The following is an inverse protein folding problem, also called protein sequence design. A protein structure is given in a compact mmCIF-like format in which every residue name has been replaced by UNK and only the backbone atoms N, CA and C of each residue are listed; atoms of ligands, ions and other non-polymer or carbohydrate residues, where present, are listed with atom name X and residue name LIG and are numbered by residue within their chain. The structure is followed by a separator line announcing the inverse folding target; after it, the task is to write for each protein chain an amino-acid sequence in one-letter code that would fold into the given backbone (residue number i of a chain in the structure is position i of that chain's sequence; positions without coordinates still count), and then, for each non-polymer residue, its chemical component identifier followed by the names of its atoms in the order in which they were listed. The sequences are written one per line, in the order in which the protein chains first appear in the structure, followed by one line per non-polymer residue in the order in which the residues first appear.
data_IF_321996980015
#
_entry.id   IF_321996980015
#
_cell.length_a   1.000
_cell.length_b   1.000
_cell.length_c   1.000
_cell.angle_alpha   90.00
_cell.angle_beta   90.00
_cell.angle_gamma   90.00
#
_symmetry.space_group_name_H-M   'P 1'
#
loop_
_entity.id
_entity.type
_entity.pdbx_description
1 polymer ?
#
# COMPACT_ATOMS: atom_id res chain seq x y z
N UNK A 1 -28.22 -16.13 -6.27
CA UNK A 1 -26.98 -15.51 -5.41
C UNK A 1 -26.75 -17.23 -5.06
N UNK A 2 -25.52 -17.69 -5.11
CA UNK A 2 -25.62 -18.98 -4.83
C UNK A 2 -25.19 -19.45 -3.09
N UNK A 3 -25.06 -20.16 -2.87
CA UNK A 3 -24.68 -20.76 -1.23
C UNK A 3 -23.34 -20.29 -1.07
N UNK A 4 -22.52 -20.99 -2.07
CA UNK A 4 -21.12 -21.11 -2.17
C UNK A 4 -20.59 -19.67 -2.47
N UNK A 5 -21.02 -18.65 -3.12
CA UNK A 5 -20.87 -17.38 -3.37
C UNK A 5 -21.17 -16.85 -1.83
N UNK A 6 -22.15 -16.92 -1.35
CA UNK A 6 -21.97 -15.95 0.21
C UNK A 6 -20.98 -16.65 1.14
N UNK A 7 -20.76 -18.36 1.04
CA UNK A 7 -19.82 -18.56 1.87
C UNK A 7 -18.55 -18.03 1.32
N UNK A 8 -18.35 -18.17 0.45
CA UNK A 8 -16.41 -17.50 0.12
C UNK A 8 -16.43 -15.97 0.44
N UNK A 9 -17.51 -15.55 0.20
CA UNK A 9 -17.68 -14.18 0.70
C UNK A 9 -17.48 -13.86 2.17
N UNK A 10 -18.35 -14.65 3.01
CA UNK A 10 -18.02 -14.70 4.45
C UNK A 10 -16.49 -15.04 4.80
N UNK A 11 -15.90 -16.37 4.16
CA UNK A 11 -14.53 -16.31 4.47
C UNK A 11 -13.73 -15.58 4.03
N UNK A 12 -13.80 -14.72 3.00
CA UNK A 12 -13.21 -13.95 2.43
C UNK A 12 -12.70 -12.53 3.66
N UNK A 13 -13.89 -12.01 4.19
CA UNK A 13 -14.32 -11.27 5.21
C UNK A 13 -13.98 -11.59 5.83
N UNK A 14 -13.89 -12.56 6.94
CA UNK A 14 -13.55 -13.44 8.23
C UNK A 14 -12.03 -13.89 8.22
N UNK A 15 -11.64 -14.45 7.31
CA UNK A 15 -9.82 -14.93 7.33
C UNK A 15 -8.94 -13.83 6.59
N UNK A 16 -9.66 -12.95 6.13
CA UNK A 16 -8.76 -12.14 5.52
C UNK A 16 -9.70 -10.71 5.37
N UNK A 17 -9.20 -10.35 6.85
CA UNK A 17 -8.61 -8.87 7.37
C UNK A 17 -8.43 -7.69 6.93
N UNK A 18 -9.03 -6.97 7.00
CA UNK A 18 -7.99 -5.25 6.52
C UNK A 18 -6.62 -5.38 8.03
N UNK A 19 -5.75 -5.35 7.53
CA UNK A 19 -4.88 -4.39 8.84
C UNK A 19 -4.47 -3.20 8.21
N UNK A 20 -4.43 -2.25 9.83
CA UNK A 20 -4.73 -0.75 9.60
C UNK A 20 -3.84 -0.66 10.71
N UNK A 21 -2.77 0.62 10.26
CA UNK A 21 -2.05 0.57 11.66
C UNK A 21 -1.26 2.02 11.35
N UNK A 22 -1.27 2.88 12.50
CA UNK A 22 -0.68 4.29 11.94
C UNK A 22 -1.76 5.25 10.94
N UNK A 23 -2.46 4.94 10.27
CA UNK A 23 -3.40 5.67 9.69
C UNK A 23 -4.39 6.19 9.95
N UNK A 24 -4.86 7.36 8.87
CA UNK A 24 -6.22 7.70 9.37
C UNK A 24 -7.15 7.62 7.72
N UNK A 25 -8.27 6.87 8.00
CA UNK A 25 -9.39 6.84 7.12
C UNK A 25 -10.61 7.24 7.23
N UNK A 26 -11.05 8.45 6.59
CA UNK A 26 -12.32 8.77 6.41
C UNK A 26 -13.65 8.07 6.09
N UNK A 27 -14.57 8.97 7.31
CA UNK A 27 -15.78 7.83 7.32
C UNK A 27 -16.69 6.93 6.28
N UNK A 28 -16.71 7.89 4.82
CA UNK A 28 -17.06 7.57 3.80
C UNK A 28 -16.04 6.90 3.01
N UNK A 29 -14.93 7.13 2.98
CA UNK A 29 -13.89 5.85 2.54
C UNK A 29 -14.21 4.52 3.21
N UNK A 30 -13.57 3.62 2.07
CA UNK A 30 -13.93 2.21 2.04
C UNK A 30 -12.29 1.19 1.65
N UNK A 31 -12.01 0.56 2.47
CA UNK A 31 -10.81 -0.31 2.26
C UNK A 31 -11.23 -1.69 2.57
N UNK A 32 -11.27 -2.78 0.94
CA UNK A 32 -11.65 -4.00 1.18
C UNK A 32 -10.86 -5.12 1.77
N UNK A 33 -11.32 -5.88 2.14
CA UNK A 33 -10.19 -7.36 2.88
C UNK A 33 -9.21 -7.67 2.20
N UNK A 34 -8.16 -7.69 3.01
CA UNK A 34 -6.87 -8.78 2.48
C UNK A 34 -6.03 -7.61 2.10
N UNK A 35 -5.97 -6.38 2.66
CA UNK A 35 -5.71 -5.02 2.21
C UNK A 35 -4.87 -4.94 3.62
N UNK A 36 -3.64 -4.20 3.61
CA UNK A 36 -2.52 -3.95 4.19
C UNK A 36 -2.36 -2.29 4.10
N UNK A 37 -3.38 -1.52 5.30
CA UNK A 37 -3.10 0.24 5.13
C UNK A 37 -2.11 1.07 6.60
N UNK A 38 -0.99 0.88 6.22
CA UNK A 38 0.15 1.31 7.09
C UNK A 38 0.51 2.78 7.14
N UNK A 39 0.53 3.27 7.79
CA UNK A 39 1.05 4.70 7.84
C UNK A 39 0.68 5.21 7.21
N UNK A 40 -0.50 5.73 6.93
CA UNK A 40 -1.61 6.51 5.07
C UNK A 40 -2.60 7.12 5.95
N UNK A 41 -3.24 7.75 4.78
CA UNK A 41 -4.35 8.47 4.91
C UNK A 41 -5.18 8.21 3.58
N UNK A 42 -6.34 8.57 3.73
CA UNK A 42 -7.09 8.00 2.35
C UNK A 42 -8.50 9.10 2.62
N UNK A 43 -8.69 10.21 1.37
CA UNK A 43 -10.05 10.89 1.66
C UNK A 43 -11.42 10.35 1.43
N UNK A 44 -12.62 11.45 1.34
CA UNK A 44 -13.64 11.05 1.41
C UNK A 44 -14.06 10.43 -0.04
N UNK A 45 -15.36 9.68 0.02
CA UNK A 45 -15.42 9.30 -1.09
C UNK A 45 -14.46 8.15 -2.14
N UNK A 46 -13.13 7.48 -1.23
CA UNK A 46 -12.53 6.91 -2.00
C UNK A 46 -12.21 5.56 -1.57
N UNK A 47 -11.69 4.21 -2.44
CA UNK A 47 -11.93 3.08 -1.90
C UNK A 47 -10.84 2.94 -2.35
N UNK A 48 -10.12 1.50 -1.96
CA UNK A 48 -9.23 0.63 -2.69
C UNK A 48 -9.67 -0.95 -2.54
N UNK A 49 -9.64 -1.46 -3.68
CA UNK A 49 -9.72 -2.76 -4.00
C UNK A 49 -9.01 -3.77 -2.81
N UNK A 50 -9.56 -4.83 -3.07
CA UNK A 50 -8.83 -6.46 -2.13
C UNK A 50 -7.51 -6.43 -2.42
N UNK A 51 -6.61 -7.05 -1.10
CA UNK A 51 -5.03 -7.62 -1.60
C UNK A 51 -4.68 -6.35 -1.88
N UNK A 52 -4.35 -5.32 -0.92
CA UNK A 52 -3.63 -3.96 -1.47
C UNK A 52 -2.58 -3.74 -0.75
N UNK A 53 -1.86 -3.01 -0.92
CA UNK A 53 -0.55 -2.90 0.14
C UNK A 53 -0.24 -1.65 0.05
N UNK A 54 -0.45 -0.47 1.32
CA UNK A 54 -0.05 0.72 1.42
C UNK A 54 0.38 0.95 2.24
N UNK A 55 1.56 1.32 1.68
CA UNK A 55 2.65 1.85 2.78
C UNK A 55 2.91 3.34 2.68
N UNK A 56 3.04 4.16 3.64
CA UNK A 56 3.96 5.67 3.82
C UNK A 56 2.91 6.63 2.77
N UNK A 57 1.40 6.33 2.45
CA UNK A 57 0.83 7.29 1.53
C UNK A 57 -0.30 7.79 1.88
N UNK A 58 -0.42 9.00 1.16
CA UNK A 58 -1.51 10.10 1.44
C UNK A 58 -1.76 9.73 0.33
N UNK A 59 -3.75 9.67 0.30
CA UNK A 59 -4.53 9.34 -0.79
C UNK A 59 -5.67 10.72 -0.78
N UNK A 60 -6.15 10.88 -1.61
CA UNK A 60 -6.95 12.34 -1.74
C UNK A 60 -8.39 11.67 -1.59
N UNK A 61 -9.52 12.26 -1.87
CA UNK A 61 -10.44 12.44 -1.82
C UNK A 61 -11.39 11.45 -3.71
N UNK A 62 -12.15 10.91 -3.63
CA UNK A 62 -12.83 10.41 -4.94
C UNK A 62 -12.21 9.53 -5.69
N UNK A 63 -11.37 8.74 -4.78
CA UNK A 63 -10.25 8.16 -5.81
C UNK A 63 -10.83 6.71 -5.87
N UNK A 64 -10.92 6.12 -7.20
CA UNK A 64 -10.85 4.77 -7.45
C UNK A 64 -9.77 3.68 -7.56
N UNK A 65 -9.39 3.05 -6.26
CA UNK A 65 -8.82 2.05 -6.78
C UNK A 65 -8.67 0.57 -6.47
N UNK A 66 -8.42 0.08 -7.91
CA UNK A 66 -8.59 -1.51 -8.09
C UNK A 66 -7.76 -2.36 -6.89
N UNK A 67 -7.95 -3.81 -7.50
CA UNK A 67 -7.22 -5.12 -6.52
C UNK A 67 -6.14 -5.30 -6.40
N UNK A 68 -5.02 -5.30 -5.16
CA UNK A 68 -3.64 -5.76 -5.71
C UNK A 68 -3.04 -4.52 -5.96
N UNK A 69 -3.15 -3.61 -5.15
CA UNK A 69 -2.84 -1.95 -5.94
C UNK A 69 -1.46 -2.31 -4.58
N UNK A 70 -0.28 -2.02 -4.70
CA UNK A 70 0.94 -1.55 -4.10
C UNK A 70 1.29 -0.30 -4.22
N UNK A 71 1.78 0.12 -2.77
CA UNK A 71 2.36 1.62 -3.30
C UNK A 71 3.39 1.75 -1.57
N UNK A 72 4.54 2.58 -2.11
CA UNK A 72 5.57 2.34 -0.87
C UNK A 72 6.36 1.39 -0.77
N UNK A 73 7.07 0.59 0.13
CA UNK A 73 7.76 -0.71 0.14
C UNK A 73 9.62 0.08 0.29
N UNK A 74 10.15 -0.13 0.91
CA UNK A 74 11.74 0.23 1.38
C UNK A 74 12.50 -0.12 -0.44
N UNK A 75 12.61 1.13 -0.77
CA UNK A 75 14.04 1.47 -1.76
C UNK A 75 15.99 0.34 -1.49
N UNK A 76 16.18 -0.58 -1.82
CA UNK A 76 17.13 -0.59 -1.80
C UNK A 76 18.23 0.27 -2.34
N UNK A 77 19.49 0.21 -2.01
CA UNK A 77 20.79 0.94 -2.08
C UNK A 77 20.92 0.36 -3.36
N UNK A 78 21.02 0.81 -4.65
CA UNK A 78 21.59 0.44 -6.25
C UNK A 78 22.78 0.28 -6.40
N UNK A 79 23.49 1.56 -5.56
CA UNK A 79 24.92 2.11 -5.49
C UNK A 79 25.84 1.66 -4.29
N UNK A 80 25.65 0.84 -3.96
CA UNK A 80 26.59 0.16 -2.73
C UNK A 80 26.52 -1.23 -3.28
N UNK A 81 27.64 -1.91 -2.46
CA UNK A 81 28.67 -3.17 -2.68
C UNK A 81 27.62 -4.17 -3.05
N UNK A 82 26.18 -4.04 -1.94
CA UNK A 82 25.13 -5.05 -1.69
C UNK A 82 23.80 -4.41 -1.31
N UNK A 83 22.93 -4.82 -1.96
CA UNK A 83 21.85 -4.17 -1.56
C UNK A 83 21.30 -4.78 -0.93
N UNK A 84 21.55 -5.99 -0.38
CA UNK A 84 21.06 -6.80 1.06
C UNK A 84 20.64 -5.98 2.45
N UNK A 85 19.65 -6.05 2.89
CA UNK A 85 19.34 -5.39 3.96
C UNK A 85 20.07 -5.92 5.47
N UNK A 86 21.17 -6.83 5.04
CA UNK A 86 22.02 -7.55 6.20
C UNK A 86 22.62 -6.65 6.81
N UNK A 87 22.82 -5.53 5.52
CA UNK A 87 23.73 -4.79 6.08
C UNK A 87 23.57 -3.40 6.55
N UNK A 88 22.15 -3.03 6.18
CA UNK A 88 21.25 -2.05 7.21
C UNK A 88 21.29 -2.31 8.55
N UNK A 89 21.39 -0.60 9.13
CA UNK A 89 20.98 -0.39 10.42
C UNK A 89 20.06 -0.81 10.99
N UNK A 90 19.03 -0.61 10.17
CA UNK A 90 17.74 -1.34 11.05
C UNK A 90 17.16 -2.93 10.78
N UNK A 91 18.32 -3.98 10.41
CA UNK A 91 18.35 -5.44 10.12
C UNK A 91 17.63 -5.69 8.98
N UNK A 92 17.78 -6.58 8.93
CA UNK A 92 17.23 -7.69 7.20
C UNK A 92 16.17 -8.78 7.84
N UNK A 93 15.91 -8.99 6.92
CA UNK A 93 14.40 -10.02 6.82
C UNK A 93 14.72 -11.71 6.94
N UNK A 94 15.94 -11.68 6.78
CA UNK A 94 16.99 -12.76 7.52
C UNK A 94 17.07 -13.45 8.60
N UNK A 95 16.76 -12.28 9.67
CA UNK A 95 17.62 -12.42 11.63
C UNK A 95 19.05 -12.31 11.18
N UNK A 96 19.91 -12.01 10.14
CA UNK A 96 21.14 -11.83 10.25
C UNK A 96 21.84 -10.33 10.22
N UNK A 97 22.43 -9.77 10.93
CA UNK A 97 23.16 -8.65 11.03
C UNK A 97 24.31 -8.70 10.92
N UNK A 98 24.73 -7.62 9.42
CA UNK A 98 26.26 -7.72 9.44
C UNK A 98 26.83 -6.46 9.13
N UNK A 99 25.96 -5.43 9.62
CA UNK A 99 26.39 -3.85 8.84
C UNK A 99 25.86 -2.83 9.88
N UNK A 100 25.78 -1.65 9.82
CA UNK A 100 25.07 -0.57 10.29
C UNK A 100 24.98 0.40 9.59
N UNK A 101 25.15 0.08 8.12
CA UNK A 101 24.85 1.18 6.92
C UNK A 101 23.31 1.82 7.15
N UNK A 102 23.29 3.26 7.13
CA UNK A 102 21.98 4.11 6.93
C UNK A 102 21.35 4.05 5.59
N UNK A 103 20.32 3.62 5.61
CA UNK A 103 19.17 3.57 5.07
C UNK A 103 18.43 4.83 4.38
N UNK A 104 18.60 5.34 3.19
CA UNK A 104 17.32 6.87 3.18
C UNK A 104 15.93 6.37 3.84
N UNK A 105 15.45 7.31 4.25
CA UNK A 105 14.40 7.36 5.10
C UNK A 105 13.04 6.84 3.80
N UNK A 106 11.97 6.49 4.39
CA UNK A 106 11.17 6.37 3.29
C UNK A 106 10.17 7.35 3.10
N UNK A 107 10.03 7.46 1.51
CA UNK A 107 9.53 8.65 1.17
C UNK A 107 8.31 8.26 0.98
N UNK A 108 7.42 9.58 1.48
CA UNK A 108 6.09 9.15 1.51
C UNK A 108 5.21 9.59 -0.03
N UNK A 109 4.77 9.01 0.03
CA UNK A 109 3.83 8.90 -1.80
C UNK A 109 2.64 9.55 -1.47
N UNK A 110 2.41 10.80 -2.69
CA UNK A 110 1.14 11.59 -2.43
C UNK A 110 0.05 11.17 -4.02
N UNK A 111 -1.22 10.72 -3.66
CA UNK A 111 -1.80 10.87 -4.47
C UNK A 111 -3.26 11.11 -4.62
N UNK A 112 -3.03 11.99 -5.50
CA UNK A 112 -4.36 13.42 -5.52
C UNK A 112 -5.64 12.97 -5.29
N UNK A 113 -6.57 14.16 -5.91
CA UNK A 113 -7.89 13.64 -6.07
C UNK A 113 -8.53 13.37 -7.03
N UNK A 114 -9.74 11.98 -7.50
CA UNK A 114 -10.41 11.91 -8.24
C UNK A 114 -8.84 11.26 -9.48
N UNK A 115 -8.84 10.42 -8.96
CA UNK A 115 -7.79 9.62 -9.31
C UNK A 115 -7.82 7.84 -9.82
N UNK A 116 -7.95 7.41 -10.67
CA UNK A 116 -8.49 6.26 -11.24
C UNK A 116 -7.04 5.21 -11.17
N UNK A 117 -6.68 4.16 -10.56
CA UNK A 117 -5.56 3.27 -10.82
C UNK A 117 -6.48 1.71 -10.70
N UNK A 118 -5.69 1.31 -11.74
CA UNK A 118 -6.04 -0.29 -12.66
C UNK A 118 -5.37 -1.48 -11.51
N UNK A 119 -5.76 -2.65 -11.77
CA UNK A 119 -5.41 -3.88 -11.02
C UNK A 119 -4.02 -3.83 -11.60
N UNK A 120 -3.45 -4.17 -9.81
CA UNK A 120 -2.05 -4.70 -9.65
C UNK A 120 -1.08 -3.47 -10.14
N UNK A 121 -1.75 -2.18 -10.14
CA UNK A 121 -0.21 -1.56 -10.42
C UNK A 121 0.30 -1.28 -9.12
N UNK A 122 1.27 -0.99 -8.98
CA UNK A 122 2.69 -0.64 -8.15
C UNK A 122 3.33 0.61 -8.37
N UNK A 123 3.22 1.03 -7.25
CA UNK A 123 3.75 2.82 -7.18
C UNK A 123 4.85 3.07 -5.79
N UNK A 124 5.63 3.26 -6.53
CA UNK A 124 7.15 3.39 -6.03
C UNK A 124 7.50 4.72 -5.13
N UNK A 125 8.15 4.08 -3.81
CA UNK A 125 8.20 5.41 -2.38
C UNK A 125 8.20 6.84 -3.09
N UNK A 126 7.88 7.67 -2.73
CA UNK A 126 8.28 9.09 -3.08
C UNK A 126 7.42 9.66 -4.38
N UNK A 127 6.88 9.01 -5.19
CA UNK A 127 6.29 9.35 -5.92
C UNK A 127 4.94 10.30 -5.36
N UNK A 128 4.72 11.02 -6.74
CA UNK A 128 3.36 12.11 -6.84
C UNK A 128 2.64 12.00 -7.73
N UNK A 129 1.28 11.55 -7.41
CA UNK A 129 0.44 11.64 -8.47
C UNK A 129 -0.62 12.77 -8.27
N UNK A 130 -0.57 13.43 -9.63
CA UNK A 130 -1.65 14.82 -9.71
C UNK A 130 -2.88 14.10 -9.86
N UNK A 131 -4.02 15.09 -9.59
CA UNK A 131 -5.64 15.14 -9.47
C UNK A 131 -6.21 14.77 -10.69
N UNK A 132 -7.14 13.54 -10.99
CA UNK A 132 -7.46 12.99 -11.92
C UNK A 132 -6.69 12.45 -13.37
N UNK A 133 -5.73 11.98 -12.54
CA UNK A 133 -5.04 11.11 -12.89
C UNK A 133 -5.20 9.52 -13.48
N UNK A 134 -5.42 9.14 -14.45
CA UNK A 134 -5.61 7.90 -14.61
C UNK A 134 -4.71 6.96 -14.79
N UNK A 135 -4.48 6.24 -14.27
CA UNK A 135 -3.16 4.58 -14.05
C UNK A 135 -3.61 2.87 -14.83
N UNK A 136 -3.62 3.06 -15.92
CA UNK A 136 -3.91 1.70 -16.73
C UNK A 136 -3.40 0.18 -15.68
N UNK A 137 -4.01 -0.87 -16.28
CA UNK A 137 -3.31 -1.82 -15.71
C UNK A 137 -1.92 -2.38 -16.53
#
# INVERSE_FOLDING_TARGET
MTLSYLYSKFFKKVLRGKSVLNSQIDKTAKIYSGTEFYDSTIGRHSYIGYDSEVHSCDIGSFCSIANGFVVGGAKHPLDWVSSSPIFYNVGGGTGTHLGDLEIEPLKRTTIGHDVWIGNRVTIMQGVTIGTGVAIGA
#
